data_IF_140031383776
#
_entry.id   IF_140031383776
#
_cell.length_a   1.000
_cell.length_b   1.000
_cell.length_c   1.000
_cell.angle_alpha   90.00
_cell.angle_beta   90.00
_cell.angle_gamma   90.00
#
_symmetry.space_group_name_H-M   'P 1'
#
loop_
_entity.id
_entity.type
_entity.pdbx_description
1 polymer ?
#
# COMPACT_ATOMS: atom_id res chain seq x y z
N UNK A 1 9.64 -32.44 -21.58
CA UNK A 1 8.97 -31.06 -21.85
C UNK A 1 7.61 -30.54 -21.30
N UNK A 2 8.00 -30.83 -20.31
CA UNK A 2 7.10 -30.08 -18.85
C UNK A 2 7.20 -29.19 -17.87
N UNK A 3 8.88 -28.45 -17.81
CA UNK A 3 9.74 -27.81 -17.05
C UNK A 3 9.63 -26.55 -17.39
N UNK A 4 8.96 -26.02 -18.51
CA UNK A 4 9.00 -24.87 -19.35
C UNK A 4 7.29 -24.74 -18.94
N UNK A 5 6.40 -24.97 -18.73
CA UNK A 5 5.09 -24.74 -18.39
C UNK A 5 4.85 -24.07 -16.84
N UNK A 6 5.33 -25.09 -16.24
CA UNK A 6 5.94 -24.53 -14.78
C UNK A 6 6.57 -23.35 -14.13
N UNK A 7 7.45 -23.11 -15.14
CA UNK A 7 8.54 -21.79 -14.89
C UNK A 7 7.44 -20.76 -15.48
N UNK A 8 6.86 -20.93 -16.20
CA UNK A 8 6.03 -19.78 -16.92
C UNK A 8 4.94 -19.43 -16.16
N UNK A 9 4.10 -20.51 -15.48
CA UNK A 9 3.23 -20.22 -14.27
C UNK A 9 3.49 -19.56 -13.26
N UNK A 10 4.58 -19.38 -12.45
CA UNK A 10 5.17 -19.31 -11.29
C UNK A 10 5.70 -17.70 -11.96
N UNK A 11 6.17 -17.24 -12.86
CA UNK A 11 6.70 -15.93 -13.41
C UNK A 11 5.54 -15.46 -13.86
N UNK A 12 4.32 -15.66 -14.28
CA UNK A 12 3.30 -14.95 -14.07
C UNK A 12 2.42 -14.74 -13.10
N UNK A 13 2.67 -15.67 -11.73
CA UNK A 13 1.61 -14.94 -10.60
C UNK A 13 3.05 -14.53 -9.78
N UNK A 14 3.93 -14.00 -9.48
CA UNK A 14 5.15 -12.37 -9.05
C UNK A 14 4.45 -11.36 -9.98
N UNK A 15 4.58 -11.45 -11.31
CA UNK A 15 3.93 -10.39 -11.95
C UNK A 15 3.07 -10.55 -11.87
N UNK A 16 1.73 -10.75 -11.32
CA UNK A 16 0.55 -10.82 -10.92
C UNK A 16 0.62 -10.17 -9.63
N UNK A 17 1.41 -10.55 -8.62
CA UNK A 17 1.45 -10.37 -7.61
C UNK A 17 1.86 -8.74 -7.05
N UNK A 18 3.11 -8.16 -8.26
CA UNK A 18 3.76 -7.22 -8.15
C UNK A 18 2.77 -5.85 -8.43
N UNK A 19 2.40 -6.63 -9.76
CA UNK A 19 1.12 -5.79 -10.61
C UNK A 19 0.22 -5.00 -9.20
N UNK A 20 -0.35 -5.84 -8.16
CA UNK A 20 -1.14 -6.02 -7.11
C UNK A 20 -0.31 -5.19 -6.55
N UNK A 21 0.78 -5.26 -6.07
CA UNK A 21 1.32 -4.06 -4.76
C UNK A 21 1.66 -2.81 -5.75
N UNK A 22 1.64 -2.55 -6.94
CA UNK A 22 1.60 -1.70 -7.61
C UNK A 22 0.29 -0.74 -7.84
N UNK A 23 -0.23 -1.28 -7.94
CA UNK A 23 -1.88 -0.76 -7.93
C UNK A 23 -2.19 -0.29 -6.13
N UNK A 24 -1.43 0.71 -6.15
CA UNK A 24 -1.72 1.32 -4.72
C UNK A 24 -1.73 3.11 -5.18
N UNK A 25 -2.51 3.39 -4.83
CA UNK A 25 -3.00 4.75 -5.16
C UNK A 25 -2.67 5.82 -3.55
N UNK A 26 -1.70 6.52 -3.39
CA UNK A 26 -1.28 7.37 -2.72
C UNK A 26 -1.89 8.41 -2.39
N UNK A 27 -2.50 8.98 -1.72
CA UNK A 27 -3.02 10.44 -2.00
C UNK A 27 -2.98 11.25 -0.56
N UNK A 28 -3.38 12.66 -0.68
CA UNK A 28 -3.29 13.66 0.24
C UNK A 28 -4.39 13.95 1.42
N UNK A 29 -5.37 13.40 1.82
CA UNK A 29 -6.52 13.66 2.90
C UNK A 29 -6.10 15.24 3.84
N UNK A 30 -6.49 16.66 2.97
CA UNK A 30 -6.60 17.86 3.52
C UNK A 30 -7.55 17.97 4.57
N UNK A 31 -7.61 18.22 5.78
CA UNK A 31 -8.52 18.12 6.53
C UNK A 31 -8.28 19.36 7.40
N UNK A 32 -9.09 20.64 7.22
CA UNK A 32 -9.29 21.84 7.79
C UNK A 32 -10.50 22.10 8.95
N UNK A 33 -9.67 21.93 9.88
CA UNK A 33 -10.76 22.16 11.13
C UNK A 33 -11.12 23.84 12.00
N UNK A 34 -12.13 23.96 12.28
CA UNK A 34 -12.28 25.10 12.86
C UNK A 34 -12.25 24.76 14.26
N UNK A 35 -11.18 25.78 15.17
CA UNK A 35 -11.00 26.33 15.86
C UNK A 35 -11.24 27.24 16.71
N UNK A 36 -11.24 27.67 18.17
CA UNK A 36 -11.55 29.03 18.45
C UNK A 36 -10.18 29.96 18.59
N UNK A 37 -8.68 29.03 18.00
CA UNK A 37 -7.90 29.86 17.89
C UNK A 37 -7.91 30.11 16.39
N UNK A 38 -8.47 29.90 15.42
CA UNK A 38 -8.50 30.10 13.83
C UNK A 38 -8.44 28.56 13.16
N UNK A 39 -8.68 28.95 11.89
CA UNK A 39 -8.80 27.34 10.94
C UNK A 39 -6.77 26.60 10.88
N UNK A 40 -6.84 25.57 11.44
CA UNK A 40 -6.14 24.72 11.11
C UNK A 40 -6.55 23.84 9.75
N UNK A 41 -5.48 23.79 9.09
CA UNK A 41 -5.54 22.56 8.20
C UNK A 41 -4.05 21.62 8.28
N UNK A 42 -4.46 20.56 7.75
CA UNK A 42 -3.34 19.02 8.34
C UNK A 42 -3.66 18.27 7.23
N UNK A 43 -2.43 18.00 6.90
CA UNK A 43 -2.24 17.18 5.32
C UNK A 43 -2.00 16.04 6.12
N UNK A 44 -2.53 14.75 5.95
CA UNK A 44 -2.63 13.38 5.94
C UNK A 44 -2.10 12.59 4.78
N UNK A 45 -0.91 11.53 4.91
CA UNK A 45 -0.93 10.37 3.88
C UNK A 45 -1.84 9.49 3.88
N UNK A 46 -2.82 9.40 3.23
CA UNK A 46 -3.26 7.79 2.92
C UNK A 46 -3.03 7.19 1.59
N UNK A 47 -2.91 5.87 1.92
CA UNK A 47 -2.97 4.88 1.07
C UNK A 47 -4.38 4.05 0.80
N UNK A 48 -4.95 4.24 -0.69
CA UNK A 48 -6.05 3.43 -0.94
C UNK A 48 -5.07 2.19 -2.18
N UNK A 49 -5.95 0.79 -1.78
CA UNK A 49 -5.94 -0.65 -2.70
C UNK A 49 -6.81 -1.12 -2.59
N UNK A 50 -6.89 -2.04 -3.80
CA UNK A 50 -8.03 -3.06 -3.75
C UNK A 50 -7.34 -4.41 -3.01
N UNK A 51 -8.62 -4.36 -2.06
CA UNK A 51 -8.25 -6.08 -1.91
C UNK A 51 -9.69 -7.06 -2.30
N UNK A 52 -9.20 -7.99 -3.19
CA UNK A 52 -10.82 -8.57 -3.90
C UNK A 52 -11.84 -7.58 -4.46
N UNK A 53 -12.86 -7.53 -3.91
CA UNK A 53 -13.88 -6.62 -4.10
C UNK A 53 -14.09 -5.52 -3.37
N UNK A 54 -13.13 -5.56 -2.34
CA UNK A 54 -13.64 -3.73 -1.22
C UNK A 54 -12.19 -3.67 -1.41
N UNK A 55 -12.30 -2.14 -1.39
CA UNK A 55 -11.40 -1.19 -0.96
C UNK A 55 -10.76 -0.88 0.44
N UNK A 56 -9.59 -1.21 0.07
CA UNK A 56 -9.18 -0.90 1.51
C UNK A 56 -8.39 0.38 1.32
N UNK A 57 -8.31 1.73 2.75
CA UNK A 57 -7.58 2.78 2.63
C UNK A 57 -7.07 2.67 4.02
N UNK A 58 -5.87 3.02 3.91
CA UNK A 58 -4.78 3.21 5.30
C UNK A 58 -4.08 4.40 5.00
N UNK A 59 -4.21 4.77 6.81
CA UNK A 59 -3.29 5.72 7.40
C UNK A 59 -2.14 6.00 7.19
N UNK A 60 -1.08 6.64 6.76
CA UNK A 60 -0.11 6.66 6.51
C UNK A 60 0.95 7.39 7.77
N UNK A 61 0.66 8.68 7.99
CA UNK A 61 0.74 9.67 8.49
C UNK A 61 0.31 11.33 8.35
N UNK A 62 0.75 11.89 9.15
CA UNK A 62 0.96 13.58 8.80
C UNK A 62 1.83 13.90 6.98
N UNK A 63 1.73 14.71 6.60
CA UNK A 63 2.56 14.96 5.03
C UNK A 63 3.94 15.69 6.26
N UNK A 64 3.45 16.95 7.44
CA UNK A 64 4.68 17.40 7.81
C UNK A 64 5.60 16.20 8.45
N UNK A 65 5.67 15.27 8.23
CA UNK A 65 6.67 14.31 9.07
C UNK A 65 6.56 13.31 8.29
N UNK A 66 6.19 13.28 7.19
CA UNK A 66 6.67 11.89 6.24
C UNK A 66 6.91 12.61 5.42
N UNK A 67 7.37 12.10 4.34
CA UNK A 67 7.72 12.15 2.59
C UNK A 67 6.96 11.25 1.91
N UNK A 68 6.77 12.14 0.96
CA UNK A 68 5.99 10.93 -0.05
C UNK A 68 6.48 9.86 -0.41
N UNK A 69 8.03 9.75 -0.49
CA UNK A 69 8.76 8.41 -1.20
C UNK A 69 8.48 7.66 0.38
N UNK A 70 8.51 7.95 1.25
CA UNK A 70 8.61 7.17 2.42
C UNK A 70 7.02 6.43 2.81
N UNK A 71 6.16 7.50 2.87
CA UNK A 71 4.72 7.27 2.71
C UNK A 71 4.35 5.62 1.45
N UNK A 72 5.25 6.04 0.53
CA UNK A 72 4.68 5.11 -0.32
C UNK A 72 5.48 4.04 -0.29
N UNK A 73 6.88 3.30 0.62
CA UNK A 73 7.37 2.55 0.84
C UNK A 73 6.55 1.74 2.02
N UNK A 74 6.43 2.54 2.73
CA UNK A 74 5.02 1.83 3.91
C UNK A 74 3.97 1.63 3.43
N UNK A 75 3.02 2.27 2.80
CA UNK A 75 2.02 1.75 1.59
C UNK A 75 2.15 0.64 1.51
N UNK A 76 3.41 0.36 0.58
CA UNK A 76 3.68 -1.01 -0.17
C UNK A 76 4.15 -1.84 0.84
N UNK A 77 4.67 -1.56 2.02
CA UNK A 77 5.08 -2.85 2.80
C UNK A 77 3.71 -3.54 3.61
N UNK A 78 2.92 -1.86 4.13
CA UNK A 78 1.63 -2.53 4.51
C UNK A 78 0.69 -3.65 3.56
N UNK A 79 0.59 -2.75 2.51
CA UNK A 79 -0.21 -4.10 1.70
C UNK A 79 0.39 -4.90 1.32
N UNK A 80 1.50 -5.25 1.16
CA UNK A 80 2.27 -6.66 0.72
C UNK A 80 1.85 -7.34 2.31
N UNK A 81 1.82 -7.18 3.64
CA UNK A 81 1.40 -7.71 4.61
C UNK A 81 -0.32 -8.05 4.64
N UNK A 82 -0.81 -7.53 4.01
CA UNK A 82 -2.30 -7.64 3.95
C UNK A 82 -2.49 -8.73 2.79
N UNK A 83 -1.97 -8.68 1.73
CA UNK A 83 -2.33 -9.36 0.44
C UNK A 83 -1.38 -10.74 1.06
N UNK A 84 -0.86 -10.69 1.97
CA UNK A 84 0.18 -12.10 2.66
C UNK A 84 1.16 -12.34 1.51
N UNK A 85 1.77 -11.68 0.68
CA UNK A 85 2.63 -11.73 -0.01
C UNK A 85 3.91 -12.11 0.21
N UNK A 86 4.10 -11.53 1.94
CA UNK A 86 5.43 -11.47 2.74
C UNK A 86 5.21 -12.43 3.74
N UNK A 87 5.16 -13.99 2.78
CA UNK A 87 4.98 -15.25 3.74
C UNK A 87 6.58 -15.92 2.87
N UNK A 88 7.67 -15.40 3.78
CA UNK A 88 8.64 -16.25 3.70
C UNK A 88 9.28 -15.29 4.41
N UNK A 89 9.65 -15.50 5.94
CA UNK A 89 10.22 -17.39 6.39
C UNK A 89 9.75 -17.30 7.91
N UNK A 90 8.69 -18.82 8.42
CA UNK A 90 9.06 -18.92 9.96
C UNK A 90 9.71 -20.35 9.92
N UNK A 91 10.60 -21.03 10.22
CA UNK A 91 10.22 -22.41 10.19
C UNK A 91 9.73 -22.62 11.64
N UNK A 92 8.82 -23.38 11.72
CA UNK A 92 8.44 -24.31 12.82
C UNK A 92 9.96 -25.15 13.10
#
# INVERSE_FOLDING_TARGET
MESEAASTLAEADNLRDAARLEDLHLWKMEKEFDSRKGRKKYEYWMASWRRGSKVHNEYLGTCKKLDRDTALGKARRIKAKDLGINKRSEPE
#
